data_IF_883197033300
#
_entry.id   IF_883197033300
#
_cell.length_a   1.000
_cell.length_b   1.000
_cell.length_c   1.000
_cell.angle_alpha   90.00
_cell.angle_beta   90.00
_cell.angle_gamma   90.00
#
_symmetry.space_group_name_H-M   'P 1'
#
loop_
_entity.id
_entity.type
_entity.pdbx_description
1 polymer ?
#
# COMPACT_ATOMS: atom_id res chain seq x y z
N UNK A 1 77.95 20.44 -84.37
CA UNK A 1 77.18 21.42 -84.47
C UNK A 1 76.34 21.74 -83.29
N UNK A 2 75.74 22.95 -82.72
CA UNK A 2 75.28 23.67 -81.73
C UNK A 2 73.66 22.82 -81.71
N UNK A 3 72.75 22.72 -80.74
CA UNK A 3 72.60 23.70 -79.44
C UNK A 3 71.38 23.40 -78.48
N UNK A 4 72.02 23.78 -77.13
CA UNK A 4 70.36 23.98 -76.35
C UNK A 4 69.80 23.38 -75.41
N UNK A 5 69.84 23.30 -74.18
CA UNK A 5 69.57 22.89 -72.89
C UNK A 5 68.35 22.82 -73.26
N UNK A 6 67.61 22.26 -72.06
CA UNK A 6 66.18 22.51 -71.13
C UNK A 6 66.28 21.35 -69.80
N UNK A 7 66.76 22.47 -68.65
CA UNK A 7 66.02 21.60 -67.38
C UNK A 7 65.38 21.43 -67.11
N UNK A 8 64.65 20.47 -65.81
CA UNK A 8 63.12 20.35 -65.51
C UNK A 8 63.01 18.87 -65.08
N UNK A 9 63.66 18.74 -63.49
CA UNK A 9 63.58 17.78 -63.18
C UNK A 9 61.49 17.31 -62.48
N UNK A 10 60.91 15.82 -63.64
CA UNK A 10 59.90 15.58 -63.38
C UNK A 10 59.57 15.32 -61.92
N UNK A 11 59.80 15.16 -61.46
CA UNK A 11 59.41 13.89 -59.83
C UNK A 11 59.64 14.49 -58.50
N UNK A 12 59.95 16.09 -58.14
CA UNK A 12 59.61 16.35 -56.72
C UNK A 12 57.98 16.71 -56.88
N UNK A 13 57.34 15.89 -56.26
CA UNK A 13 55.69 16.43 -55.31
C UNK A 13 56.28 16.80 -54.08
N UNK A 14 55.67 18.23 -53.77
CA UNK A 14 56.36 18.84 -52.24
C UNK A 14 55.64 18.04 -51.36
N UNK A 15 56.73 17.37 -50.33
CA UNK A 15 56.20 16.23 -49.07
C UNK A 15 54.86 17.29 -48.59
N UNK A 16 54.71 18.82 -48.51
CA UNK A 16 53.57 19.40 -48.06
C UNK A 16 52.36 18.92 -48.55
N UNK A 17 52.13 18.42 -49.70
CA UNK A 17 50.38 18.14 -50.23
C UNK A 17 50.08 17.31 -50.02
N UNK A 18 51.36 15.91 -49.94
CA UNK A 18 50.88 14.64 -49.53
C UNK A 18 50.41 14.65 -48.02
N UNK A 19 51.22 15.56 -46.82
CA UNK A 19 50.91 15.78 -45.88
C UNK A 19 49.94 16.61 -45.37
N UNK A 20 49.53 17.58 -46.50
CA UNK A 20 47.75 18.51 -46.26
C UNK A 20 47.12 17.15 -46.71
N UNK A 21 47.18 16.30 -47.76
CA UNK A 21 45.61 15.36 -48.39
C UNK A 21 45.49 14.70 -47.47
N UNK A 22 46.97 14.02 -46.61
CA UNK A 22 46.51 13.09 -45.14
C UNK A 22 46.01 13.70 -44.12
N UNK A 23 46.54 14.88 -43.59
CA UNK A 23 45.79 15.29 -42.39
C UNK A 23 44.24 15.78 -42.78
N UNK A 24 43.91 16.34 -44.21
CA UNK A 24 42.24 16.22 -44.73
C UNK A 24 41.73 15.02 -44.30
N UNK A 25 41.76 13.78 -44.47
CA UNK A 25 41.30 12.95 -44.64
C UNK A 25 41.32 12.59 -42.90
N UNK A 26 42.16 12.38 -42.37
CA UNK A 26 42.17 12.41 -41.05
C UNK A 26 41.28 13.31 -40.47
N UNK A 27 41.48 14.45 -40.68
CA UNK A 27 40.59 15.54 -39.91
C UNK A 27 39.17 15.19 -40.46
N UNK A 28 38.77 14.69 -41.63
CA UNK A 28 37.26 14.25 -42.22
C UNK A 28 36.95 13.10 -41.28
N UNK A 29 38.08 12.20 -41.22
CA UNK A 29 37.53 10.87 -40.27
C UNK A 29 37.47 11.19 -39.32
N UNK A 30 37.85 11.91 -38.62
CA UNK A 30 37.37 12.48 -37.21
C UNK A 30 36.66 13.03 -36.85
N UNK A 31 35.65 14.02 -37.94
CA UNK A 31 34.59 14.46 -37.75
C UNK A 31 33.71 13.32 -37.94
N UNK A 32 33.79 12.32 -39.30
CA UNK A 32 32.40 11.38 -39.17
C UNK A 32 32.86 10.39 -37.96
N UNK A 33 33.79 10.09 -37.28
CA UNK A 33 33.61 9.42 -36.12
C UNK A 33 33.25 9.96 -35.12
N UNK A 34 33.01 11.33 -34.27
CA UNK A 34 32.71 12.29 -33.90
C UNK A 34 31.27 12.45 -33.81
N UNK A 35 30.35 12.68 -35.12
CA UNK A 35 29.33 12.42 -35.46
C UNK A 35 28.54 10.80 -35.18
N UNK A 36 29.36 9.93 -35.60
CA UNK A 36 28.56 8.90 -35.18
C UNK A 36 28.56 8.24 -33.95
N UNK A 37 29.57 8.93 -33.00
CA UNK A 37 29.51 9.00 -31.30
C UNK A 37 28.13 9.74 -30.55
N UNK A 38 28.00 10.70 -31.81
CA UNK A 38 26.84 11.55 -30.39
C UNK A 38 25.39 11.37 -31.62
N UNK A 39 25.19 10.56 -32.44
CA UNK A 39 24.50 9.72 -33.02
C UNK A 39 23.93 8.72 -32.11
N UNK A 40 25.17 7.68 -31.80
CA UNK A 40 24.95 6.50 -30.87
C UNK A 40 24.48 7.08 -29.83
N UNK A 41 25.07 8.37 -28.79
CA UNK A 41 24.63 8.35 -27.82
C UNK A 41 23.28 8.84 -27.76
N UNK A 42 23.10 9.81 -28.74
CA UNK A 42 21.34 10.32 -28.92
C UNK A 42 20.46 9.40 -29.03
N UNK A 43 20.86 8.26 -30.12
CA UNK A 43 19.49 7.16 -29.95
C UNK A 43 20.07 6.20 -28.88
N UNK A 44 20.97 6.04 -28.12
CA UNK A 44 21.20 5.42 -26.55
C UNK A 44 19.79 6.14 -25.74
N UNK A 45 20.24 7.66 -25.33
CA UNK A 45 19.36 8.33 -24.82
C UNK A 45 17.72 8.26 -25.19
N UNK A 46 17.62 8.42 -26.62
CA UNK A 46 16.16 8.18 -26.76
C UNK A 46 15.54 6.52 -26.63
N UNK A 47 16.35 5.55 -26.72
CA UNK A 47 15.72 3.90 -26.52
C UNK A 47 15.62 3.83 -25.02
N UNK A 48 16.67 4.55 -24.04
CA UNK A 48 16.37 5.40 -22.71
C UNK A 48 15.29 5.54 -22.33
N UNK A 49 14.93 6.77 -23.10
CA UNK A 49 13.72 7.40 -22.21
C UNK A 49 12.54 6.51 -22.99
N UNK A 50 12.93 5.85 -23.86
CA UNK A 50 11.73 5.04 -24.89
C UNK A 50 11.60 3.64 -23.97
N UNK A 51 12.29 3.44 -23.15
CA UNK A 51 11.99 1.91 -22.98
C UNK A 51 10.99 2.09 -21.66
N UNK A 52 10.16 1.38 -22.28
CA UNK A 52 8.52 1.15 -21.28
C UNK A 52 8.93 0.46 -20.09
N UNK A 53 9.20 0.72 -19.44
CA UNK A 53 9.62 -0.39 -17.90
C UNK A 53 8.35 -1.35 -17.82
N UNK A 54 9.07 -2.14 -17.48
CA UNK A 54 8.23 -3.88 -17.17
C UNK A 54 7.35 -2.98 -16.45
N UNK A 55 5.69 -3.71 -16.65
CA UNK A 55 4.85 -3.67 -15.56
C UNK A 55 4.83 -3.98 -14.22
N UNK A 56 4.76 -2.98 -12.83
CA UNK A 56 5.50 -3.55 -12.15
C UNK A 56 4.75 -5.03 -11.74
N UNK A 57 5.21 -5.80 -10.82
CA UNK A 57 4.81 -7.27 -10.10
C UNK A 57 3.75 -6.68 -9.12
N UNK A 58 2.19 -7.70 -9.33
CA UNK A 58 1.18 -7.26 -9.07
C UNK A 58 1.29 -7.59 -7.77
N UNK A 59 0.89 -7.10 -6.94
CA UNK A 59 0.79 -6.69 -5.05
C UNK A 59 -0.07 -8.41 -4.91
N UNK A 60 0.45 -9.11 -4.26
CA UNK A 60 -0.79 -10.35 -4.12
C UNK A 60 -0.47 -10.25 -2.24
N UNK A 61 -2.05 -10.34 -1.84
CA UNK A 61 -2.40 -10.36 -0.66
C UNK A 61 -1.87 -11.78 -0.08
N UNK A 62 -1.28 -11.86 0.92
CA UNK A 62 -0.59 -13.16 1.39
C UNK A 62 -1.81 -13.62 2.30
N UNK A 63 -2.66 -12.82 3.02
CA UNK A 63 -3.53 -13.44 3.91
C UNK A 63 -3.60 -12.39 5.44
N UNK A 64 -4.17 -12.96 6.40
CA UNK A 64 -4.57 -12.34 7.62
C UNK A 64 -3.56 -12.59 8.57
N UNK A 65 -2.85 -13.85 8.55
CA UNK A 65 -2.60 -15.02 9.60
C UNK A 65 -0.99 -15.02 8.99
N UNK A 66 -0.16 -14.26 8.17
CA UNK A 66 0.65 -15.05 7.75
C UNK A 66 1.83 -13.86 8.78
N UNK A 67 1.71 -13.04 9.61
CA UNK A 67 2.25 -12.83 10.33
C UNK A 67 2.49 -13.81 11.70
N UNK A 68 1.51 -14.69 11.61
CA UNK A 68 0.79 -15.55 12.76
C UNK A 68 -0.60 -15.77 13.45
N UNK A 69 -1.08 -16.51 13.84
CA UNK A 69 -2.07 -16.50 14.55
C UNK A 69 -2.69 -15.64 15.85
N UNK A 70 -3.81 -14.79 15.69
CA UNK A 70 -3.93 -14.55 16.89
C UNK A 70 -3.87 -15.59 18.00
N UNK A 71 -3.42 -14.87 19.61
CA UNK A 71 -3.36 -15.55 20.59
C UNK A 71 -5.35 -15.80 21.30
N UNK A 72 -6.12 -16.65 21.08
CA UNK A 72 -7.20 -16.20 22.10
C UNK A 72 -6.79 -16.83 23.31
N UNK A 73 -6.96 -16.05 24.03
CA UNK A 73 -6.77 -16.04 25.66
C UNK A 73 -8.32 -16.44 26.19
N UNK A 74 -8.86 -17.23 26.62
CA UNK A 74 -10.26 -17.59 27.47
C UNK A 74 -11.16 -18.57 26.89
N UNK A 75 -11.90 -19.03 27.64
CA UNK A 75 -13.53 -19.86 27.10
C UNK A 75 -14.02 -18.59 26.03
N UNK A 76 -14.85 -19.76 25.37
CA UNK A 76 -16.03 -19.24 24.53
C UNK A 76 -16.97 -18.45 24.87
N UNK A 77 -16.86 -17.32 25.76
CA UNK A 77 -17.69 -16.69 26.44
C UNK A 77 -18.02 -15.02 25.77
N UNK A 78 -18.87 -13.89 25.85
CA UNK A 78 -19.21 -12.87 25.16
C UNK A 78 -17.77 -11.77 25.36
N UNK A 79 -17.29 -11.66 24.16
CA UNK A 79 -15.74 -10.78 24.41
C UNK A 79 -16.44 -9.06 24.11
N UNK A 80 -17.36 -9.20 23.26
CA UNK A 80 -17.89 -8.05 23.44
C UNK A 80 -19.99 -7.85 23.30
N UNK A 81 -19.98 -6.96 24.30
CA UNK A 81 -21.62 -7.10 24.77
C UNK A 81 -22.24 -5.84 24.58
N UNK A 82 -23.01 -5.23 24.26
CA UNK A 82 -24.23 -3.98 23.84
C UNK A 82 -25.30 -4.54 24.68
N UNK A 83 -25.47 -3.48 25.73
CA UNK A 83 -27.19 -3.53 26.38
C UNK A 83 -27.44 -1.98 26.25
N UNK A 84 -28.61 -2.33 24.98
CA UNK A 84 -29.48 -1.46 24.65
C UNK A 84 -28.31 0.63 24.55
N UNK A 85 -27.15 0.11 24.23
CA UNK A 85 -25.93 1.22 23.74
C UNK A 85 -26.52 1.84 22.86
N UNK A 86 -26.59 3.07 23.17
CA UNK A 86 -26.63 4.25 22.27
C UNK A 86 -25.98 5.50 22.55
N UNK A 87 -25.69 5.80 20.86
CA UNK A 87 -24.80 7.48 21.03
C UNK A 87 -25.93 8.49 20.43
N UNK A 88 -26.28 9.51 21.35
CA UNK A 88 -27.28 10.50 20.90
C UNK A 88 -26.97 11.20 19.54
N UNK A 89 -27.80 10.93 18.39
CA UNK A 89 -28.12 11.65 16.86
C UNK A 89 -27.14 10.54 16.07
N UNK A 90 -26.39 9.46 16.77
CA UNK A 90 -25.65 8.87 15.96
C UNK A 90 -25.53 7.35 15.71
N UNK A 91 -26.07 6.85 17.02
CA UNK A 91 -26.76 5.24 17.30
C UNK A 91 -28.12 4.58 18.38
N UNK A 92 -28.78 4.24 17.54
CA UNK A 92 -30.24 4.09 18.34
C UNK A 92 -29.62 2.92 19.17
N UNK A 93 -30.63 3.06 20.46
CA UNK A 93 -30.10 1.75 21.45
C UNK A 93 -29.91 0.39 20.62
N UNK A 94 -29.10 -0.30 20.74
CA UNK A 94 -28.46 -1.40 20.50
C UNK A 94 -28.16 -2.54 20.94
N UNK A 95 -28.58 -3.60 21.11
CA UNK A 95 -28.21 -4.81 21.87
C UNK A 95 -27.46 -5.44 21.14
N UNK A 96 -26.19 -6.15 21.21
CA UNK A 96 -25.45 -7.34 20.10
C UNK A 96 -24.23 -8.12 21.32
N UNK A 97 -24.65 -9.41 21.29
CA UNK A 97 -23.25 -10.32 22.13
C UNK A 97 -22.63 -10.41 21.29
N UNK A 98 -21.44 -10.61 21.15
CA UNK A 98 -20.51 -10.95 20.14
C UNK A 98 -19.25 -12.38 21.27
N UNK A 99 -19.92 -13.01 20.59
CA UNK A 99 -19.16 -14.84 21.23
C UNK A 99 -17.19 -14.80 20.69
N UNK A 100 -16.29 -15.53 21.58
CA UNK A 100 -15.14 -15.69 20.63
C UNK A 100 -15.06 -16.56 19.40
N UNK A 101 -14.97 -16.01 18.46
CA UNK A 101 -14.42 -16.86 16.90
C UNK A 101 -15.77 -16.60 15.88
N UNK A 102 -16.59 -15.87 16.58
CA UNK A 102 -18.02 -15.48 15.57
C UNK A 102 -17.13 -14.43 14.72
N UNK A 103 -18.27 -14.69 13.19
CA UNK A 103 -18.09 -13.79 12.32
C UNK A 103 -18.89 -12.66 12.22
N UNK A 104 -19.37 -11.50 12.22
CA UNK A 104 -20.40 -10.33 12.17
C UNK A 104 -20.51 -9.76 10.98
N UNK A 105 -21.74 -9.52 10.77
CA UNK A 105 -21.80 -8.53 9.71
C UNK A 105 -22.93 -7.70 9.97
N UNK A 106 -22.07 -6.40 10.02
CA UNK A 106 -22.67 -4.94 10.49
C UNK A 106 -23.64 -4.56 8.97
N UNK A 107 -24.60 -4.46 9.03
CA UNK A 107 -25.02 -3.47 8.01
C UNK A 107 -26.25 -2.40 8.02
N UNK A 108 -26.42 -2.05 7.28
CA UNK A 108 -27.22 -0.58 7.36
C UNK A 108 -27.29 0.70 6.37
N UNK A 109 -28.08 1.70 6.18
CA UNK A 109 -27.80 2.69 5.19
C UNK A 109 -26.67 3.78 5.36
N UNK A 110 -26.35 4.34 4.99
CA UNK A 110 -25.30 5.30 5.12
C UNK A 110 -25.75 6.68 6.87
N UNK A 111 -25.24 6.58 7.59
CA UNK A 111 -25.94 7.20 8.77
C UNK A 111 -26.52 6.06 9.36
N UNK A 112 -26.37 5.33 9.84
CA UNK A 112 -26.65 4.35 10.42
C UNK A 112 -26.81 4.27 11.79
N UNK A 113 -25.02 4.97 11.92
CA UNK A 113 -24.16 4.61 13.27
C UNK A 113 -23.57 3.37 13.35
N UNK A 114 -23.01 2.32 12.39
CA UNK A 114 -22.11 1.34 11.53
C UNK A 114 -20.78 1.96 12.94
N UNK A 115 -20.20 2.73 12.07
CA UNK A 115 -18.78 3.38 12.83
C UNK A 115 -19.17 3.66 14.05
N UNK A 116 -19.98 4.59 14.60
CA UNK A 116 -20.43 4.62 15.97
C UNK A 116 -20.62 3.29 16.83
N UNK A 117 -21.47 2.27 16.68
CA UNK A 117 -21.27 0.94 17.06
C UNK A 117 -19.51 0.59 17.30
N UNK A 118 -18.95 0.20 16.01
CA UNK A 118 -17.44 -0.30 15.98
C UNK A 118 -17.00 0.46 17.02
N UNK A 119 -17.05 1.98 17.18
CA UNK A 119 -16.06 2.79 17.97
C UNK A 119 -16.98 2.92 19.53
N UNK A 120 -18.21 2.44 19.93
CA UNK A 120 -18.22 1.64 20.62
C UNK A 120 -18.18 0.37 21.57
N UNK A 121 -17.88 -0.17 19.88
CA UNK A 121 -16.90 -1.80 20.54
C UNK A 121 -15.43 -1.81 21.04
N UNK A 122 -14.73 -0.46 20.48
CA UNK A 122 -13.33 -0.73 20.70
C UNK A 122 -12.96 0.08 22.02
N UNK A 123 -13.48 1.04 22.26
CA UNK A 123 -13.56 1.61 24.06
C UNK A 123 -13.19 3.46 23.27
N UNK A 124 -13.38 3.74 21.96
CA UNK A 124 -12.55 5.26 21.29
C UNK A 124 -14.08 5.83 21.69
N UNK A 125 -15.30 5.31 21.43
CA UNK A 125 -17.04 5.91 22.44
C UNK A 125 -17.15 5.69 23.19
N UNK A 126 -17.70 6.39 23.96
CA UNK A 126 -18.45 6.07 25.24
C UNK A 126 -20.09 6.00 24.88
N UNK A 127 -20.93 5.17 25.15
CA UNK A 127 -22.44 5.40 24.97
C UNK A 127 -23.24 6.61 26.37
N UNK A 128 -24.20 7.40 25.56
CA UNK A 128 -24.63 8.23 26.41
C UNK A 128 -25.72 7.45 27.00
N UNK A 129 -25.98 6.32 26.50
CA UNK A 129 -27.13 5.41 27.42
C UNK A 129 -26.95 3.62 27.17
N UNK A 130 -27.43 2.97 28.43
CA UNK A 130 -26.69 1.69 28.39
C UNK A 130 -25.64 1.40 28.61
N UNK A 131 -24.96 -0.15 28.06
CA UNK A 131 -24.00 -0.35 28.70
C UNK A 131 -22.90 -1.07 27.28
N UNK A 132 -21.65 -0.85 27.30
CA UNK A 132 -20.86 -1.97 26.82
C UNK A 132 -19.72 -2.75 27.76
N UNK A 133 -19.77 -3.54 27.57
CA UNK A 133 -18.85 -4.55 28.29
C UNK A 133 -17.78 -5.21 27.00
N UNK A 134 -16.62 -5.73 27.57
CA UNK A 134 -15.72 -5.93 26.67
C UNK A 134 -14.53 -7.08 27.66
N UNK A 135 -14.08 -7.98 26.97
CA UNK A 135 -12.91 -8.03 27.25
C UNK A 135 -11.44 -7.27 27.14
N UNK A 136 -10.35 -7.53 27.61
CA UNK A 136 -9.23 -6.30 27.56
C UNK A 136 -8.67 -6.10 26.22
N UNK A 137 -9.23 -4.51 25.86
CA UNK A 137 -9.05 -3.77 24.95
C UNK A 137 -7.42 -3.66 24.20
N UNK A 138 -6.88 -4.33 24.79
CA UNK A 138 -5.55 -4.18 23.78
C UNK A 138 -5.27 -5.40 22.59
N UNK A 139 -6.87 -6.33 22.71
CA UNK A 139 -6.86 -7.65 21.94
C UNK A 139 -7.76 -7.48 20.88
N UNK A 140 -8.24 -5.68 21.12
CA UNK A 140 -9.01 -5.57 19.94
C UNK A 140 -8.13 -4.21 18.86
N UNK A 141 -8.59 -4.30 17.88
CA UNK A 141 -8.04 -3.42 17.00
C UNK A 141 -8.74 -3.42 15.89
N UNK A 142 -9.10 -2.17 14.89
CA UNK A 142 -9.95 -1.42 14.37
C UNK A 142 -9.47 -0.92 13.36
N UNK A 143 -9.74 -1.36 12.40
CA UNK A 143 -9.39 -0.56 10.61
C UNK A 143 -10.18 0.20 9.95
N UNK A 144 -10.53 1.66 10.65
CA UNK A 144 -11.26 2.56 10.54
C UNK A 144 -11.29 2.73 9.09
N UNK A 145 -12.92 3.78 8.63
CA UNK A 145 -12.66 4.10 7.26
C UNK A 145 -11.58 5.43 6.80
N UNK A 146 -11.85 6.35 8.08
CA UNK A 146 -11.00 6.77 7.38
C UNK A 146 -9.69 7.04 8.26
N UNK A 147 -8.94 7.27 7.43
CA UNK A 147 -7.54 6.39 7.60
C UNK A 147 -6.37 7.00 8.24
N UNK A 148 -6.28 8.41 9.44
CA UNK A 148 -5.49 9.26 9.47
C UNK A 148 -4.37 7.89 10.40
N UNK A 149 -3.27 7.79 9.91
CA UNK A 149 -2.43 6.91 10.76
C UNK A 149 -1.55 7.96 11.91
N UNK A 150 -2.07 7.50 12.90
CA UNK A 150 -1.20 8.07 13.82
C UNK A 150 0.14 8.27 14.23
N UNK A 151 1.21 9.42 14.26
CA UNK A 151 2.30 9.88 14.39
C UNK A 151 2.59 10.08 15.68
N UNK A 152 2.84 9.05 16.39
CA UNK A 152 3.04 8.87 17.98
C UNK A 152 4.53 10.12 18.08
N UNK A 153 5.35 10.00 16.95
CA UNK A 153 6.86 10.23 17.08
C UNK A 153 6.70 11.91 16.32
N UNK A 154 5.70 12.60 16.37
CA UNK A 154 5.76 13.53 15.51
C UNK A 154 6.38 13.82 14.02
N UNK A 155 6.49 12.99 13.56
CA UNK A 155 7.79 13.34 12.62
C UNK A 155 7.12 13.67 11.28
N UNK A 156 5.99 14.78 11.43
CA UNK A 156 5.02 15.13 10.31
C UNK A 156 5.62 14.89 8.44
N UNK A 157 5.67 15.98 7.96
CA UNK A 157 5.52 15.31 6.50
C UNK A 157 6.34 14.83 5.97
N UNK A 158 7.55 14.62 6.64
CA UNK A 158 8.73 13.93 6.21
C UNK A 158 8.84 12.38 6.38
N UNK A 159 7.71 11.83 7.55
CA UNK A 159 7.74 10.45 8.09
C UNK A 159 7.68 9.94 6.52
N UNK A 160 8.09 8.74 6.45
CA UNK A 160 8.22 7.38 5.40
C UNK A 160 7.28 6.38 5.29
N UNK A 161 7.04 5.59 4.65
CA UNK A 161 6.07 4.68 5.01
C UNK A 161 6.54 3.74 6.02
N UNK A 162 7.55 3.42 5.98
CA UNK A 162 8.93 2.29 6.61
C UNK A 162 8.82 2.98 8.10
N UNK A 163 8.78 4.24 7.79
CA UNK A 163 8.78 4.99 9.43
C UNK A 163 7.52 4.69 10.13
N UNK A 164 6.60 5.13 9.52
CA UNK A 164 5.07 4.88 9.65
C UNK A 164 4.75 3.65 10.25
N UNK A 165 5.08 2.48 9.54
CA UNK A 165 4.94 1.10 10.02
C UNK A 165 5.72 0.60 11.26
N UNK A 166 6.87 1.29 11.29
CA UNK A 166 7.97 0.97 12.45
C UNK A 166 6.94 1.67 13.42
N UNK A 167 7.05 2.52 13.38
CA UNK A 167 6.78 3.58 14.75
C UNK A 167 5.47 2.87 15.73
N UNK A 168 4.62 2.21 14.29
CA UNK A 168 2.73 2.09 14.78
C UNK A 168 3.17 0.96 15.51
N UNK A 169 3.90 -0.20 14.79
CA UNK A 169 3.86 -1.95 15.09
C UNK A 169 4.73 -2.28 16.56
N UNK A 170 6.14 -1.06 16.33
CA UNK A 170 7.26 -1.43 17.11
C UNK A 170 8.60 -2.28 16.36
N UNK A 171 9.43 -1.60 17.07
CA UNK A 171 11.03 -1.82 15.86
C UNK A 171 11.61 -3.25 16.16
N UNK A 172 10.77 -4.38 16.95
CA UNK A 172 11.42 -5.41 17.32
C UNK A 172 10.44 -6.32 16.50
N UNK A 173 9.56 -5.95 16.36
CA UNK A 173 8.24 -6.49 15.36
C UNK A 173 8.27 -6.16 14.20
N UNK A 174 8.52 -5.13 13.78
CA UNK A 174 8.74 -5.01 12.72
C UNK A 174 10.19 -5.76 12.10
N UNK A 175 11.10 -5.90 12.55
CA UNK A 175 12.01 -6.72 12.67
C UNK A 175 11.74 -8.04 12.07
N UNK A 176 10.89 -8.41 12.79
CA UNK A 176 10.12 -9.62 12.76
C UNK A 176 8.78 -10.41 11.64
N UNK A 177 8.43 -9.19 11.41
CA UNK A 177 7.39 -8.71 10.17
C UNK A 177 7.17 -7.92 9.45
N UNK A 178 8.42 -7.70 8.36
CA UNK A 178 8.56 -6.60 7.67
C UNK A 178 7.24 -6.24 6.99
N UNK A 179 7.12 -4.73 6.43
CA UNK A 179 6.18 -4.44 5.84
C UNK A 179 5.75 -5.51 4.48
N UNK A 180 6.45 -5.57 3.67
CA UNK A 180 6.56 -6.30 2.44
C UNK A 180 6.04 -7.67 2.79
N UNK A 181 5.87 -8.40 3.87
CA UNK A 181 5.32 -9.55 4.12
C UNK A 181 3.79 -10.02 4.21
N UNK A 182 2.85 -8.81 4.15
CA UNK A 182 1.39 -9.10 3.81
C UNK A 182 0.94 -8.87 1.65
N UNK A 183 2.28 -8.34 1.29
CA UNK A 183 2.20 -8.02 -0.40
C UNK A 183 1.32 -6.75 -0.45
N UNK A 184 0.32 -5.91 0.40
CA UNK A 184 -0.01 -4.89 0.68
C UNK A 184 0.69 -3.33 0.39
N UNK A 185 1.54 -3.09 0.56
CA UNK A 185 2.61 -2.11 -0.22
C UNK A 185 4.31 -2.63 -0.77
N UNK A 186 4.00 -2.16 -1.91
CA UNK A 186 5.31 -2.42 -2.69
C UNK A 186 6.69 -2.21 -1.61
N UNK A 187 7.58 -2.68 -2.39
CA UNK A 187 9.18 -2.19 -1.77
C UNK A 187 9.68 -0.64 -2.29
N UNK A 188 9.18 -0.45 -3.26
CA UNK A 188 9.51 0.82 -4.03
C UNK A 188 8.70 2.49 -3.37
N UNK A 189 7.51 1.45 -2.62
CA UNK A 189 6.77 2.63 -1.89
C UNK A 189 7.21 3.11 -0.36
N UNK A 190 8.18 2.16 0.05
CA UNK A 190 8.59 2.32 1.35
C UNK A 190 9.06 3.40 2.08
N UNK A 191 9.96 4.03 1.03
CA UNK A 191 10.78 5.38 1.74
C UNK A 191 10.30 6.47 0.82
N UNK A 192 9.11 6.54 0.78
CA UNK A 192 7.99 7.43 0.05
C UNK A 192 7.16 8.05 1.04
N UNK A 193 7.31 9.54 1.04
CA UNK A 193 6.12 9.98 2.30
C UNK A 193 4.89 9.66 2.31
N UNK A 194 4.20 9.47 3.83
CA UNK A 194 3.03 8.50 4.00
C UNK A 194 1.94 9.90 3.22
N UNK A 195 2.06 11.40 3.01
CA UNK A 195 1.57 12.18 2.53
C UNK A 195 1.25 11.79 1.28
N UNK A 196 1.92 11.43 0.26
CA UNK A 196 1.78 11.08 -0.85
C UNK A 196 1.28 9.92 -1.41
N UNK A 197 0.75 9.36 -0.69
CA UNK A 197 0.49 7.89 -0.88
C UNK A 197 -1.37 7.97 -1.60
N UNK A 198 -1.52 7.31 -2.00
CA UNK A 198 -3.22 7.68 -2.47
C UNK A 198 -4.08 6.85 -1.58
N UNK A 199 -5.02 7.40 -1.17
CA UNK A 199 -6.06 6.49 0.21
C UNK A 199 -6.17 5.18 0.26
N UNK A 200 -6.15 4.57 -0.86
CA UNK A 200 -5.99 3.35 -1.25
C UNK A 200 -4.99 2.59 -0.33
N UNK A 201 -3.83 3.35 -0.54
CA UNK A 201 -2.80 2.73 -0.21
C UNK A 201 -2.10 2.95 1.03
N UNK A 202 -2.50 4.17 1.58
CA UNK A 202 -2.75 4.47 3.10
C UNK A 202 -3.37 3.27 3.99
N UNK A 203 -4.80 3.25 3.21
CA UNK A 203 -5.49 2.22 3.64
C UNK A 203 -4.84 0.33 3.90
N UNK A 204 -4.27 0.27 3.23
CA UNK A 204 -3.57 -0.96 2.89
C UNK A 204 -2.18 -1.26 4.11
N UNK A 205 -1.46 0.36 4.09
CA UNK A 205 -0.46 0.42 5.21
C UNK A 205 -1.32 0.23 6.38
N UNK A 206 -2.23 0.87 7.04
CA UNK A 206 -2.76 0.42 7.98
C UNK A 206 -3.39 -0.59 8.51
N UNK A 207 -3.93 -1.18 7.28
CA UNK A 207 -4.34 -2.90 7.60
C UNK A 207 -3.13 -3.72 7.74
N UNK A 208 -1.89 -3.19 6.75
CA UNK A 208 -0.72 -4.13 7.15
C UNK A 208 -0.50 -3.83 8.69
N UNK A 209 -0.31 -2.29 9.35
CA UNK A 209 -0.48 -2.23 10.63
C UNK A 209 -1.15 -2.77 11.42
N UNK A 210 -2.34 -3.29 11.76
CA UNK A 210 -3.39 -4.48 12.39
C UNK A 210 -2.82 -5.80 11.93
N UNK A 211 -2.90 -5.85 11.14
CA UNK A 211 -2.17 -7.27 11.05
C UNK A 211 -0.70 -8.06 11.29
N UNK A 212 0.17 -6.84 11.80
CA UNK A 212 1.34 -6.69 12.37
C UNK A 212 1.52 -8.14 13.61
N UNK A 213 0.74 -7.67 14.19
CA UNK A 213 0.20 -8.01 15.62
C UNK A 213 -1.21 -8.35 15.52
N UNK A 214 -1.69 -9.67 15.16
CA UNK A 214 -3.14 -10.53 14.53
C UNK A 214 -3.88 -10.16 15.72
N UNK A 215 -5.11 -9.17 15.61
CA UNK A 215 -5.53 -9.24 16.34
C UNK A 215 -6.83 -10.37 17.03
N UNK A 216 -6.93 -10.54 18.26
CA UNK A 216 -7.88 -11.50 19.06
C UNK A 216 -9.48 -11.30 18.09
N UNK A 217 -9.79 -9.85 18.29
CA UNK A 217 -10.75 -9.00 17.57
C UNK A 217 -10.48 -8.22 16.69
N UNK A 218 -10.97 -8.57 15.02
CA UNK A 218 -10.72 -7.76 14.28
C UNK A 218 -12.06 -7.11 13.91
N UNK A 219 -11.88 -5.37 14.18
CA UNK A 219 -13.07 -4.59 13.55
C UNK A 219 -12.58 -4.13 11.92
N UNK A 220 -13.39 -4.14 11.45
CA UNK A 220 -13.42 -3.87 9.92
C UNK A 220 -14.67 -2.51 9.78
N UNK A 221 -14.29 -1.08 9.37
CA UNK A 221 -15.37 -0.23 8.80
C UNK A 221 -15.03 -0.33 7.34
N UNK A 222 -16.62 -0.46 6.78
CA UNK A 222 -16.01 -0.36 5.16
C UNK A 222 -15.01 -0.77 4.87
N UNK A 223 -13.92 -1.77 4.61
CA UNK A 223 -13.25 -2.50 4.12
C UNK A 223 -12.71 -2.79 2.91
N UNK A 224 -13.57 -2.74 2.13
CA UNK A 224 -13.92 -2.98 0.71
C UNK A 224 -13.46 -1.94 -0.25
N UNK A 225 -13.95 -0.47 0.56
CA UNK A 225 -13.89 0.87 -0.29
C UNK A 225 -12.30 1.12 -0.30
N UNK A 226 -11.69 1.64 -1.62
CA UNK A 226 -10.64 2.04 -1.92
C UNK A 226 -9.72 1.15 -2.23
N UNK A 227 -9.88 -0.26 -2.13
CA UNK A 227 -9.58 -1.01 -2.04
C UNK A 227 -9.75 -1.93 -4.08
N UNK A 228 -8.65 -2.40 -3.93
CA UNK A 228 -9.00 -3.34 -6.19
C UNK A 228 -9.67 -4.67 -5.90
N UNK A 229 -10.52 -4.68 -6.74
CA UNK A 229 -11.64 -5.89 -6.54
C UNK A 229 -10.85 -7.25 -6.12
N UNK A 230 -9.66 -7.48 -6.46
CA UNK A 230 -8.56 -8.72 -6.38
C UNK A 230 -8.07 -8.41 -4.73
N UNK A 231 -8.28 -7.39 -4.33
CA UNK A 231 -7.79 -7.50 -2.79
C UNK A 231 -9.32 -7.27 -1.96
N UNK A 232 -10.28 -7.23 -2.32
CA UNK A 232 -11.72 -7.38 -1.81
C UNK A 232 -11.79 -8.97 -1.80
N UNK A 233 -11.96 -9.30 -2.74
CA UNK A 233 -11.92 -11.28 -2.98
C UNK A 233 -10.78 -12.13 -1.70
N UNK A 234 -9.60 -11.64 -1.95
CA UNK A 234 -8.77 -11.90 -1.09
C UNK A 234 -8.89 -12.07 0.41
N UNK A 235 -9.37 -10.67 0.51
CA UNK A 235 -9.99 -10.23 1.97
C UNK A 235 -10.81 -10.56 2.31
N UNK A 236 -12.08 -10.97 1.62
CA UNK A 236 -13.36 -12.00 2.24
C UNK A 236 -13.04 -13.26 2.32
N UNK A 237 -12.26 -13.96 1.41
CA UNK A 237 -11.79 -15.27 1.94
C UNK A 237 -11.12 -15.77 3.05
N UNK A 238 -9.85 -14.65 3.25
CA UNK A 238 -9.15 -14.30 4.33
C UNK A 238 -10.13 -14.04 5.70
N UNK A 239 -11.28 -13.26 5.67
CA UNK A 239 -11.59 -12.89 7.09
C UNK A 239 -12.50 -14.39 7.63
N UNK A 240 -13.32 -15.34 6.18
CA UNK A 240 -13.92 -16.35 6.75
C UNK A 240 -13.01 -17.36 7.67
N UNK A 241 -11.54 -17.46 7.13
CA UNK A 241 -10.37 -18.89 7.93
C UNK A 241 -9.97 -17.68 8.78
N UNK A 242 -10.03 -16.43 9.10
CA UNK A 242 -9.46 -15.74 10.39
C UNK A 242 -9.58 -16.80 11.60
N UNK A 243 -8.70 -17.19 12.56
CA UNK A 243 -9.57 -17.89 13.64
C UNK A 243 -9.61 -17.00 15.06
N UNK A 244 -9.70 -15.82 14.70
CA UNK A 244 -10.20 -14.87 15.65
C UNK A 244 -11.28 -14.16 15.26
N UNK A 245 -12.17 -13.87 16.16
CA UNK A 245 -13.27 -12.75 15.56
C UNK A 245 -13.32 -11.49 14.97
N UNK A 246 -14.45 -11.90 14.34
CA UNK A 246 -14.27 -10.54 13.16
C UNK A 246 -15.58 -10.01 13.00
N UNK A 247 -15.67 -8.56 13.42
CA UNK A 247 -16.82 -7.36 12.82
C UNK A 247 -16.42 -6.65 11.61
N UNK A 248 -17.49 -7.05 10.91
CA UNK A 248 -17.42 -5.82 9.43
C UNK A 248 -18.56 -5.15 9.54
N UNK A 249 -18.39 -4.30 9.48
CA UNK A 249 -19.63 -2.76 9.14
C UNK A 249 -18.94 -2.45 7.66
N UNK A 250 -19.98 -2.51 7.19
CA UNK A 250 -20.24 -2.76 5.22
C UNK A 250 -21.75 -2.86 4.70
N UNK A 251 -21.67 -1.81 3.44
CA UNK A 251 -22.54 -1.19 2.84
C UNK A 251 -22.39 -2.34 1.72
N UNK A 252 -21.14 -2.93 1.33
CA UNK A 252 -21.14 -3.73 0.64
C UNK A 252 -21.96 -5.02 -0.08
N UNK A 253 -22.89 -4.48 -1.20
CA UNK A 253 -23.56 -5.60 -1.51
C UNK A 253 -23.30 -7.44 -2.35
N UNK A 254 -21.96 -7.04 -2.33
CA UNK A 254 -21.54 -8.24 -2.73
C UNK A 254 -20.88 -9.38 -1.50
N UNK A 255 -19.85 -8.34 -0.32
CA UNK A 255 -19.99 -9.07 0.90
C UNK A 255 -20.79 -9.58 1.69
N UNK A 256 -21.74 -8.47 1.34
CA UNK A 256 -23.24 -9.25 2.37
C UNK A 256 -23.83 -10.16 1.75
N UNK A 257 -23.81 -10.61 0.27
CA UNK A 257 -24.32 -11.94 -0.70
C UNK A 257 -23.59 -13.31 -0.38
N UNK A 258 -22.15 -12.77 0.10
CA UNK A 258 -21.24 -14.01 0.52
C UNK A 258 -21.10 -14.24 1.86
N UNK A 259 -21.76 -13.36 2.90
CA UNK A 259 -21.62 -13.76 4.01
C UNK A 259 -22.13 -14.49 4.99
N UNK A 260 -20.86 -15.48 5.35
CA UNK A 260 -21.47 -16.56 5.84
C UNK A 260 -21.88 -16.74 7.75
N UNK A 261 -21.02 -15.61 8.26
CA UNK A 261 -21.71 -15.46 9.43
C UNK A 261 -22.94 -14.83 9.75
N UNK A 262 -22.88 -14.33 11.39
CA UNK A 262 -23.99 -13.57 11.77
C UNK A 262 -23.92 -12.52 11.39
N UNK A 263 -25.45 -11.48 11.12
CA UNK A 263 -26.03 -10.50 10.62
C UNK A 263 -26.28 -9.67 11.43
N UNK A 264 -26.08 -8.47 11.73
CA UNK A 264 -26.78 -7.41 12.77
C UNK A 264 -26.77 -5.99 11.59
N UNK A 265 -28.37 -6.23 11.26
CA UNK A 265 -29.00 -4.58 10.19
C UNK A 265 -29.61 -4.02 11.63
N UNK A 266 -28.60 -2.42 11.36
CA UNK A 266 -28.87 -1.43 11.93
C UNK A 266 -29.82 -0.47 11.36
N UNK A 267 -30.71 0.06 11.60
CA UNK A 267 -32.34 0.73 10.94
C UNK A 267 -31.45 1.89 10.39
N UNK A 268 -32.68 2.63 9.50
CA UNK A 268 -32.46 3.89 8.97
C UNK A 268 -32.27 4.72 10.28
N UNK A 269 -31.70 6.01 10.22
CA UNK A 269 -31.42 7.19 10.72
C UNK A 269 -32.99 7.73 10.67
N UNK A 270 -33.13 7.74 12.37
CA UNK A 270 -34.73 8.84 12.17
C UNK A 270 -34.31 10.06 11.91
#
# INVERSE_FOLDING_TARGET
MKDQQTAGHSDWRPRTEVRGAQKFYADRNAQVISRRVNDARARLTDLEDRQIRKPPRKLEFQGLTVAGDPRPIGALEPVLTTVNAALKDRLPPTSLSISRGEKWLITGPNGSGKSTLLGLLTGTLKPTSGQVTRTPVDHVRLLAQETALPDPYDRGPTRTVLDAYTDLVGAERAARVPLGTFGLIASRDHNRRVQELSVGQQRRLALAVVLADPPEILLLDEPTNHFSLSLVTALEDALVQYPGTVVVASHDRWLRKRWQGQRLTLPEPC
#
